data_IF_857146589290
#
_entry.id   IF_857146589290
#
_cell.length_a   1.000
_cell.length_b   1.000
_cell.length_c   1.000
_cell.angle_alpha   90.00
_cell.angle_beta   90.00
_cell.angle_gamma   90.00
#
_symmetry.space_group_name_H-M   'P 1'
#
loop_
_entity.id
_entity.type
_entity.pdbx_description
1 polymer ?
#
# COMPACT_ATOMS: atom_id res chain seq x y z
N UNK A 1 -4.37 -13.52 23.64
CA UNK A 1 -3.18 -13.90 23.57
C UNK A 1 -2.10 -14.75 23.84
N UNK A 2 -3.02 -15.66 24.90
CA UNK A 2 -2.60 -17.33 25.23
C UNK A 2 -2.42 -18.21 25.10
N UNK A 3 -4.49 -17.69 24.35
CA UNK A 3 -5.06 -18.78 23.88
C UNK A 3 -3.99 -19.50 22.23
N UNK A 4 -3.52 -18.39 21.42
CA UNK A 4 -2.82 -18.50 20.91
C UNK A 4 -1.39 -19.32 21.50
N UNK A 5 -0.62 -18.87 22.17
CA UNK A 5 0.21 -19.90 22.50
C UNK A 5 0.41 -20.76 22.89
N UNK A 6 -0.82 -21.08 23.52
CA UNK A 6 -1.04 -22.65 23.66
C UNK A 6 -1.49 -23.34 22.73
N UNK A 7 -2.42 -22.78 21.68
CA UNK A 7 -2.52 -23.67 20.31
C UNK A 7 -1.59 -24.29 19.43
N UNK A 8 -0.19 -22.89 19.41
CA UNK A 8 1.17 -23.09 18.84
C UNK A 8 1.98 -24.36 19.78
N UNK A 9 1.69 -24.38 21.18
CA UNK A 9 2.19 -25.29 22.04
C UNK A 9 1.63 -26.86 21.14
N UNK A 10 0.12 -26.99 21.84
CA UNK A 10 -0.25 -28.27 21.11
C UNK A 10 -0.13 -28.65 19.34
N UNK A 11 -0.26 -27.53 18.25
CA UNK A 11 -0.02 -28.39 17.02
C UNK A 11 1.76 -28.92 16.65
N UNK A 12 2.66 -28.28 18.00
CA UNK A 12 3.93 -28.51 18.25
C UNK A 12 4.06 -30.07 18.65
N UNK A 13 3.27 -30.34 19.00
CA UNK A 13 3.33 -31.84 19.91
C UNK A 13 2.93 -32.71 18.96
N UNK A 14 1.25 -32.51 18.08
CA UNK A 14 0.58 -33.29 17.29
C UNK A 14 2.10 -33.64 15.65
N UNK A 15 2.56 -32.88 15.24
CA UNK A 15 3.44 -32.41 14.34
C UNK A 15 4.52 -33.93 14.79
N UNK A 16 5.15 -33.74 16.32
CA UNK A 16 6.20 -34.38 16.76
C UNK A 16 5.96 -35.78 17.14
N UNK A 17 4.64 -36.13 16.97
CA UNK A 17 3.82 -37.41 17.17
C UNK A 17 3.56 -38.06 16.00
N UNK A 18 3.28 -37.09 14.47
CA UNK A 18 2.99 -37.64 13.62
C UNK A 18 4.72 -37.62 12.68
N UNK A 19 5.65 -36.75 12.86
CA UNK A 19 6.86 -37.57 12.78
C UNK A 19 7.22 -38.68 12.96
N UNK A 20 6.97 -39.16 14.09
CA UNK A 20 7.04 -40.85 14.37
C UNK A 20 6.81 -41.68 13.53
N UNK A 21 5.67 -41.56 12.71
CA UNK A 21 4.70 -42.30 11.76
C UNK A 21 5.52 -41.93 10.21
N UNK A 22 6.96 -42.09 10.31
CA UNK A 22 7.73 -42.29 8.97
C UNK A 22 8.26 -43.49 9.01
N UNK A 23 7.90 -44.40 8.72
CA UNK A 23 8.50 -45.61 8.41
C UNK A 23 8.65 -46.57 7.48
N UNK A 24 7.50 -45.88 6.67
CA UNK A 24 6.80 -46.28 5.64
C UNK A 24 6.20 -44.75 4.15
N UNK A 25 6.59 -44.06 4.35
CA UNK A 25 6.27 -43.46 3.15
C UNK A 25 7.65 -43.24 2.37
N UNK A 26 7.39 -42.95 1.10
CA UNK A 26 8.52 -42.80 0.12
C UNK A 26 8.38 -41.23 -0.39
N UNK A 27 9.13 -40.58 -0.07
CA UNK A 27 9.42 -39.12 -0.30
C UNK A 27 9.82 -38.70 -1.83
N UNK A 28 8.47 -37.76 -2.02
CA UNK A 28 8.81 -37.80 -3.68
C UNK A 28 9.17 -36.50 -4.38
N UNK A 29 10.46 -36.25 -3.72
CA UNK A 29 11.30 -34.81 -4.11
C UNK A 29 11.29 -34.17 -5.70
N UNK A 30 11.33 -35.57 -6.21
CA UNK A 30 11.87 -35.00 -7.64
C UNK A 30 10.95 -33.73 -8.40
N UNK A 31 9.80 -33.34 -8.20
CA UNK A 31 8.85 -32.20 -8.82
C UNK A 31 9.26 -31.13 -8.82
N UNK A 32 10.39 -30.43 -7.73
CA UNK A 32 10.70 -29.05 -7.94
C UNK A 32 11.79 -27.98 -8.72
N UNK A 33 12.04 -29.08 -10.07
CA UNK A 33 13.10 -28.83 -10.76
C UNK A 33 12.41 -27.78 -12.07
N UNK A 34 11.29 -28.21 -12.46
CA UNK A 34 10.36 -27.44 -13.07
C UNK A 34 9.49 -26.25 -12.87
N UNK A 35 9.38 -26.00 -11.41
CA UNK A 35 8.90 -24.88 -10.96
C UNK A 35 9.95 -23.18 -11.19
N UNK A 36 10.90 -23.70 -10.75
CA UNK A 36 12.45 -22.42 -11.02
C UNK A 36 12.50 -22.06 -12.21
N UNK A 37 12.24 -22.51 -13.22
CA UNK A 37 12.64 -22.22 -14.53
C UNK A 37 11.53 -21.45 -14.84
N UNK A 38 10.14 -21.60 -14.80
CA UNK A 38 8.89 -20.16 -14.68
C UNK A 38 8.91 -18.75 -14.03
N UNK A 39 9.73 -18.98 -12.84
CA UNK A 39 10.11 -18.25 -12.44
C UNK A 39 10.74 -17.29 -12.52
N UNK A 40 12.37 -17.38 -13.26
CA UNK A 40 13.29 -16.95 -13.70
C UNK A 40 12.67 -15.77 -15.14
N UNK A 41 11.54 -16.40 -15.95
CA UNK A 41 11.16 -16.13 -16.99
C UNK A 41 10.49 -14.56 -16.70
N UNK A 42 9.53 -15.36 -16.07
CA UNK A 42 8.28 -13.96 -15.66
C UNK A 42 9.19 -12.63 -15.13
N UNK A 43 10.36 -12.90 -13.90
CA UNK A 43 10.85 -11.48 -13.90
C UNK A 43 11.82 -10.86 -14.67
N UNK A 44 12.14 -11.83 -15.79
CA UNK A 44 12.95 -10.70 -16.74
C UNK A 44 11.18 -9.89 -17.64
N UNK A 45 10.53 -10.66 -17.77
CA UNK A 45 9.30 -9.44 -18.49
C UNK A 45 8.78 -8.04 -18.02
N UNK A 46 9.14 -8.11 -16.37
CA UNK A 46 8.67 -7.12 -15.44
C UNK A 46 9.74 -5.87 -15.67
N UNK A 47 10.50 -6.12 -16.24
CA UNK A 47 11.62 -5.00 -16.23
C UNK A 47 11.27 -4.14 -17.36
N UNK A 48 10.68 -4.59 -18.41
CA UNK A 48 10.15 -4.10 -19.63
C UNK A 48 9.35 -2.92 -19.52
N UNK A 49 8.24 -3.46 -18.56
CA UNK A 49 7.22 -2.14 -18.10
C UNK A 49 7.57 -1.00 -16.72
N UNK A 50 8.91 -1.10 -16.80
CA UNK A 50 8.74 0.12 -15.65
C UNK A 50 9.49 1.51 -16.23
N UNK A 51 8.64 1.70 -17.23
CA UNK A 51 8.72 3.14 -17.57
C UNK A 51 7.27 4.17 -17.33
N UNK A 52 6.63 4.08 -16.32
CA UNK A 52 5.51 5.15 -16.26
C UNK A 52 6.11 6.23 -15.44
N UNK A 53 6.22 7.10 -16.19
CA UNK A 53 6.62 8.29 -15.49
C UNK A 53 5.93 8.96 -14.82
N UNK A 54 5.79 8.64 -13.31
CA UNK A 54 5.23 9.56 -12.18
C UNK A 54 5.89 10.98 -12.77
N UNK A 55 4.37 11.56 -12.69
CA UNK A 55 3.85 12.91 -12.65
C UNK A 55 4.72 13.69 -11.75
N UNK A 56 6.02 14.37 -11.14
CA UNK A 56 6.34 14.80 -9.97
C UNK A 56 5.73 16.17 -9.77
N UNK A 57 5.07 17.31 -10.41
CA UNK A 57 4.21 18.22 -10.40
C UNK A 57 3.05 17.96 -10.34
N UNK A 58 2.20 18.84 -9.46
CA UNK A 58 0.56 18.82 -10.28
C UNK A 58 1.29 20.76 -11.27
N UNK A 59 -0.21 20.38 -12.15
CA UNK A 59 -0.03 21.70 -12.79
C UNK A 59 -0.49 22.87 -11.92
N UNK A 60 -0.02 23.67 -12.25
CA UNK A 60 -0.21 25.27 -11.87
C UNK A 60 -1.67 25.77 -11.87
N UNK A 61 -2.59 25.76 -10.50
CA UNK A 61 -3.59 26.27 -10.51
C UNK A 61 -3.96 27.54 -11.60
N UNK A 62 -5.06 27.64 -12.54
CA UNK A 62 -5.89 28.41 -13.33
C UNK A 62 -6.82 29.34 -12.73
N UNK A 63 -6.69 30.32 -12.15
CA UNK A 63 -8.36 30.97 -12.15
C UNK A 63 -8.66 32.39 -12.78
N UNK A 64 -9.85 32.40 -13.15
CA UNK A 64 -10.35 33.74 -14.26
C UNK A 64 -9.10 33.40 -15.47
N UNK A 65 -8.67 32.37 -16.40
CA UNK A 65 -7.61 32.60 -17.29
C UNK A 65 -6.07 33.19 -17.32
N UNK A 66 -6.47 33.15 -15.95
CA UNK A 66 -4.68 34.00 -15.39
C UNK A 66 -3.84 32.65 -14.25
N UNK A 67 -2.55 32.42 -14.52
CA UNK A 67 -1.92 31.25 -13.67
C UNK A 67 -1.84 32.07 -12.29
N UNK A 68 -2.23 31.39 -11.14
CA UNK A 68 -2.65 31.68 -9.75
C UNK A 68 -0.68 30.87 -9.61
N UNK A 69 -0.33 32.03 -9.20
CA UNK A 69 1.44 31.78 -8.58
C UNK A 69 1.02 31.18 -6.93
N UNK A 70 1.47 29.65 -6.92
CA UNK A 70 1.81 29.12 -5.25
C UNK A 70 2.85 30.33 -4.56
N UNK A 71 1.74 31.19 -3.90
CA UNK A 71 2.07 32.41 -3.12
C UNK A 71 1.61 33.36 -3.19
N UNK A 72 0.81 33.88 -3.65
CA UNK A 72 -0.06 35.07 -4.28
C UNK A 72 -1.42 34.82 -2.82
N UNK A 73 -1.32 35.80 -2.10
CA UNK A 73 -2.96 35.86 -1.69
C UNK A 73 -4.16 35.13 -2.00
N UNK A 74 -5.03 34.52 -0.94
CA UNK A 74 -5.86 33.35 -1.91
C UNK A 74 -6.53 34.03 -2.51
N UNK A 75 -6.56 33.32 -3.92
CA UNK A 75 -7.22 33.78 -5.11
C UNK A 75 -8.83 34.29 -4.67
N UNK A 76 -9.08 35.55 -4.62
CA UNK A 76 -10.53 36.68 -4.27
C UNK A 76 -11.33 36.60 -6.09
N UNK A 77 -11.91 35.59 -6.09
CA UNK A 77 -12.95 36.31 -7.48
C UNK A 77 -13.88 34.72 -8.66
N UNK A 78 -14.29 35.17 -9.42
CA UNK A 78 -14.60 33.56 -9.90
C UNK A 78 -13.90 33.07 -10.74
N UNK A 79 -14.01 31.50 -10.32
CA UNK A 79 -13.31 30.74 -11.07
C UNK A 79 -13.04 30.85 -12.57
N UNK A 80 -14.26 31.18 -12.99
CA UNK A 80 -14.30 30.96 -15.11
C UNK A 80 -14.04 33.05 -15.05
N UNK A 81 -13.74 32.94 -16.70
CA UNK A 81 -13.84 34.17 -16.96
C UNK A 81 -15.07 34.21 -17.57
N UNK A 82 -15.92 35.07 -17.31
CA UNK A 82 -17.19 36.01 -17.80
C UNK A 82 -16.83 36.34 -18.93
N UNK A 83 -17.41 35.94 -20.88
CA UNK A 83 -17.86 36.41 -21.68
C UNK A 83 -19.04 37.02 -22.78
N UNK A 84 -19.72 35.64 -22.18
CA UNK A 84 -20.79 35.82 -23.02
C UNK A 84 -22.28 35.70 -21.57
N UNK A 85 -21.93 36.31 -20.44
CA UNK A 85 -22.70 35.94 -19.44
C UNK A 85 -23.87 35.63 -19.48
N UNK A 86 -24.48 34.00 -20.24
CA UNK A 86 -24.93 33.38 -20.46
C UNK A 86 -24.98 32.06 -18.89
N UNK A 87 -26.40 31.72 -18.83
CA UNK A 87 -26.39 30.68 -17.97
C UNK A 87 -25.06 29.51 -18.50
N UNK A 88 -24.99 28.86 -19.46
CA UNK A 88 -24.00 28.32 -18.82
C UNK A 88 -22.40 28.45 -18.61
N UNK A 89 -21.93 30.02 -18.41
CA UNK A 89 -20.46 30.11 -18.02
C UNK A 89 -21.20 30.36 -16.33
N UNK A 90 -22.54 30.54 -15.44
CA UNK A 90 -23.16 30.33 -14.38
C UNK A 90 -23.02 28.46 -14.54
N UNK A 91 -23.57 27.66 -14.71
CA UNK A 91 -23.45 26.59 -14.51
C UNK A 91 -21.89 26.04 -14.10
N UNK A 92 -21.19 26.62 -15.54
CA UNK A 92 -19.61 26.06 -15.24
C UNK A 92 -19.24 27.20 -13.79
N UNK A 93 -19.29 28.07 -13.52
CA UNK A 93 -18.83 28.32 -12.23
C UNK A 93 -19.53 27.74 -10.91
N UNK A 94 -20.79 27.42 -10.98
CA UNK A 94 -21.27 26.58 -9.90
C UNK A 94 -20.47 25.09 -10.01
N UNK A 95 -20.24 24.19 -11.20
CA UNK A 95 -19.57 22.99 -10.91
C UNK A 95 -18.35 23.11 -10.33
N UNK A 96 -17.55 24.21 -10.61
CA UNK A 96 -16.29 24.76 -10.42
C UNK A 96 -16.28 24.57 -8.79
N UNK A 97 -17.03 25.54 -8.17
CA UNK A 97 -17.17 25.42 -6.73
C UNK A 97 -17.66 24.14 -6.06
N UNK A 98 -18.24 23.65 -6.99
CA UNK A 98 -18.47 22.15 -6.37
C UNK A 98 -17.34 21.22 -6.00
N UNK A 99 -16.30 21.17 -7.11
CA UNK A 99 -14.97 20.21 -7.68
C UNK A 99 -14.24 20.96 -6.59
N UNK A 100 -14.28 22.07 -6.04
CA UNK A 100 -13.39 22.64 -5.04
C UNK A 100 -13.83 22.09 -3.80
N UNK A 101 -14.78 22.05 -3.61
CA UNK A 101 -15.30 20.98 -2.33
C UNK A 101 -14.76 19.98 -2.44
N UNK A 102 -14.70 19.09 -3.92
CA UNK A 102 -14.68 17.91 -3.49
C UNK A 102 -12.93 17.31 -3.41
N UNK A 103 -12.10 18.39 -3.64
CA UNK A 103 -10.92 18.56 -3.75
C UNK A 103 -10.81 18.84 -2.32
N UNK A 104 -11.54 19.36 -1.43
CA UNK A 104 -10.61 19.53 0.04
C UNK A 104 -10.73 18.29 0.64
N UNK A 105 -12.21 17.73 0.26
CA UNK A 105 -12.55 16.33 1.03
C UNK A 105 -11.59 15.13 0.74
N UNK A 106 -11.06 15.34 -0.76
CA UNK A 106 -10.01 14.01 -1.75
C UNK A 106 -8.62 14.39 -0.69
N UNK A 107 -8.42 15.99 -0.34
CA UNK A 107 -7.18 16.22 0.61
C UNK A 107 -7.42 15.47 1.64
N UNK A 108 -8.33 15.70 2.31
CA UNK A 108 -8.47 15.72 4.13
C UNK A 108 -8.12 14.07 4.14
N UNK A 109 -8.76 13.29 3.08
CA UNK A 109 -8.75 11.65 3.05
C UNK A 109 -7.13 11.61 2.73
N UNK A 110 -6.60 12.11 1.52
CA UNK A 110 -5.44 11.90 1.48
C UNK A 110 -4.21 11.61 2.75
N UNK A 111 -4.36 12.89 3.51
CA UNK A 111 -4.02 13.31 4.63
C UNK A 111 -4.14 11.82 5.66
N UNK A 112 -5.85 11.34 5.68
CA UNK A 112 -5.92 10.63 6.86
C UNK A 112 -5.60 9.03 6.71
N UNK A 113 -5.34 8.94 5.32
CA UNK A 113 -4.82 7.74 5.03
C UNK A 113 -3.05 7.74 5.02
N UNK A 114 -2.53 8.73 4.56
CA UNK A 114 -0.97 9.29 4.99
C UNK A 114 -0.43 8.96 6.48
N UNK A 115 -1.14 9.18 7.47
CA UNK A 115 -1.10 9.45 8.47
C UNK A 115 -1.11 7.23 9.10
N UNK A 116 -2.56 6.93 8.56
CA UNK A 116 -3.04 5.52 8.65
C UNK A 116 -1.60 4.44 8.08
N UNK A 117 -1.02 4.77 7.44
CA UNK A 117 0.53 4.22 6.62
C UNK A 117 1.26 4.34 7.65
N UNK A 118 1.41 6.06 7.77
CA UNK A 118 2.90 6.03 9.04
C UNK A 118 2.58 4.82 10.30
N UNK A 119 1.27 5.01 10.60
CA UNK A 119 0.72 3.64 12.06
C UNK A 119 1.33 2.67 11.64
N UNK A 120 0.72 2.07 10.30
CA UNK A 120 0.94 0.99 10.13
C UNK A 120 2.33 0.58 10.22
N UNK A 121 2.73 1.55 9.25
CA UNK A 121 4.80 0.93 9.61
C UNK A 121 5.00 0.94 10.68
N UNK A 122 4.89 2.10 11.72
CA UNK A 122 5.50 1.49 13.39
C UNK A 122 4.86 -0.15 13.90
N UNK A 123 3.49 -0.02 13.37
CA UNK A 123 2.90 -1.75 13.86
C UNK A 123 3.90 -2.44 13.34
N UNK A 124 3.65 -2.71 12.25
CA UNK A 124 4.40 -3.94 11.27
C UNK A 124 5.98 -3.87 11.38
N UNK A 125 6.88 -2.81 12.28
CA UNK A 125 8.14 -2.87 13.02
C UNK A 125 7.92 -3.43 14.19
N UNK A 126 7.04 -3.14 15.13
CA UNK A 126 7.15 -3.78 15.88
C UNK A 126 6.43 -5.48 16.27
N UNK A 127 6.12 -5.66 14.99
CA UNK A 127 5.55 -7.00 14.78
C UNK A 127 7.15 -8.03 14.63
N UNK A 128 7.26 -7.14 13.66
CA UNK A 128 8.61 -7.83 13.23
C UNK A 128 9.62 -7.90 13.83
N UNK A 129 9.75 -7.52 15.19
CA UNK A 129 11.03 -7.13 16.29
C UNK A 129 10.34 -8.28 16.98
N UNK A 130 9.17 -8.60 17.51
CA UNK A 130 8.24 -9.53 18.01
C UNK A 130 8.87 -10.70 17.69
N UNK A 131 8.47 -10.88 16.17
CA UNK A 131 8.57 -12.16 14.81
C UNK A 131 10.58 -12.75 15.31
N UNK A 132 11.22 -11.89 15.26
CA UNK A 132 12.59 -11.57 15.50
C UNK A 132 13.39 -12.32 16.77
N UNK A 133 12.62 -11.69 18.12
CA UNK A 133 12.39 -12.60 18.94
C UNK A 133 12.37 -13.69 19.34
N UNK A 134 11.04 -14.22 18.62
CA UNK A 134 10.51 -15.60 18.78
C UNK A 134 11.27 -16.44 18.31
N UNK A 135 11.69 -16.15 16.65
CA UNK A 135 12.82 -16.94 16.24
C UNK A 135 14.24 -17.27 16.58
N UNK A 136 15.03 -16.37 17.50
CA UNK A 136 16.14 -16.41 18.30
C UNK A 136 15.49 -17.34 19.30
N UNK A 137 14.41 -17.22 20.38
CA UNK A 137 14.12 -18.02 21.34
C UNK A 137 14.13 -19.63 20.44
N UNK A 138 13.51 -19.68 19.56
CA UNK A 138 13.38 -21.07 18.80
C UNK A 138 14.43 -21.28 18.04
N UNK A 139 15.81 -20.73 18.03
CA UNK A 139 16.89 -21.39 17.45
C UNK A 139 17.45 -21.81 18.19
N UNK A 140 17.81 -21.60 19.93
CA UNK A 140 17.86 -21.57 21.44
C UNK A 140 17.86 -22.89 21.30
N UNK A 141 16.31 -23.07 21.63
CA UNK A 141 15.76 -23.97 22.17
C UNK A 141 16.09 -25.74 21.10
N UNK A 142 16.47 -25.11 19.75
CA UNK A 142 16.84 -26.27 18.99
C UNK A 142 18.65 -26.76 19.05
N UNK A 143 18.90 -25.59 19.96
CA UNK A 143 20.44 -26.24 19.69
C UNK A 143 20.92 -26.91 21.07
N UNK A 144 19.87 -27.38 22.03
CA UNK A 144 19.95 -28.38 23.19
C UNK A 144 19.21 -29.31 22.48
#
# INVERSE_FOLDING_TARGET
>A
MDQIKQDMKQARKNLNELSKCCGLCLCPCNRLARAYIFCMTMSYISEIESKQKVVSSQPTAVRNGQAVSAGSAAPTGPYIKRITNDDREDEMEENLSQVVNHVEILKNMALDLSNKIEDQIQIIDHVNNELMLQKMSMNESLSF
#
